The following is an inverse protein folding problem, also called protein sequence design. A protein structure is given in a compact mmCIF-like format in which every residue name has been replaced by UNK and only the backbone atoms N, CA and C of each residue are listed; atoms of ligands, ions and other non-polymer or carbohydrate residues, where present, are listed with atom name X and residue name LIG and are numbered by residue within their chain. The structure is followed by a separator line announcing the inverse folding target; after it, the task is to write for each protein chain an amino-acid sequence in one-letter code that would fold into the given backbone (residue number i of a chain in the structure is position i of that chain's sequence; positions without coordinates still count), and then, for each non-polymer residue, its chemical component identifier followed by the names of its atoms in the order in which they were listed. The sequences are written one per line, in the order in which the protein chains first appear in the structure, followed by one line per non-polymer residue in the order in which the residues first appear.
data_IF_599047123635
#
_entry.id   IF_599047123635
#
_cell.length_a   1.000
_cell.length_b   1.000
_cell.length_c   1.000
_cell.angle_alpha   90.00
_cell.angle_beta   90.00
_cell.angle_gamma   90.00
#
_symmetry.space_group_name_H-M   'P 1'
#
loop_
_entity.id
_entity.type
_entity.pdbx_description
1 polymer ?
#
# COMPACT_ATOMS: atom_id res chain seq x y z
N UNK A 1 6.85 -9.27 -22.15
CA UNK A 1 7.07 -7.80 -22.17
C UNK A 1 6.20 -7.02 -21.53
N UNK A 2 6.15 -6.03 -20.12
CA UNK A 2 5.28 -5.25 -19.88
C UNK A 2 4.52 -4.35 -20.32
N UNK A 3 3.82 -4.31 -21.24
CA UNK A 3 3.17 -3.53 -22.27
C UNK A 3 2.56 -2.12 -21.51
N UNK A 4 2.06 -2.06 -20.13
CA UNK A 4 2.21 -1.44 -19.22
C UNK A 4 3.07 -0.13 -18.35
N UNK A 5 4.17 -0.72 -18.25
CA UNK A 5 5.32 -0.70 -17.30
C UNK A 5 5.71 0.96 -17.64
N UNK A 6 5.49 1.72 -16.91
CA UNK A 6 5.66 3.38 -16.49
C UNK A 6 6.85 3.39 -14.98
N UNK A 7 7.72 4.07 -15.35
CA UNK A 7 8.71 4.50 -14.06
C UNK A 7 8.87 6.09 -14.30
N UNK A 8 8.26 6.78 -13.11
CA UNK A 8 8.24 8.17 -12.54
C UNK A 8 8.90 8.55 -11.08
N UNK A 9 10.30 9.40 -11.77
CA UNK A 9 11.12 9.82 -10.98
C UNK A 9 11.15 11.18 -10.49
N UNK A 10 11.13 11.54 -9.13
CA UNK A 10 11.24 12.85 -8.57
C UNK A 10 11.96 12.77 -7.23
N UNK A 11 12.15 13.96 -6.85
CA UNK A 11 12.77 14.14 -5.80
C UNK A 11 11.99 14.82 -4.42
N UNK A 12 12.21 13.90 -3.28
CA UNK A 12 11.34 14.38 -2.30
C UNK A 12 12.15 14.53 -1.01
N UNK A 13 11.84 15.63 -0.71
CA UNK A 13 13.12 16.23 0.58
C UNK A 13 14.92 16.38 0.42
N UNK A 14 14.95 16.44 -0.96
CA UNK A 14 16.34 15.92 -1.08
C UNK A 14 16.46 14.35 -1.55
N UNK A 15 15.70 13.91 -1.33
CA UNK A 15 16.35 11.94 -1.59
C UNK A 15 15.05 11.69 -2.70
N UNK A 16 16.05 10.60 -3.52
CA UNK A 16 14.92 9.69 -5.13
C UNK A 16 14.34 9.42 -4.78
N UNK A 17 12.85 9.54 -5.23
CA UNK A 17 11.55 8.80 -5.55
C UNK A 17 11.18 8.70 -6.45
N UNK A 18 11.05 6.59 -6.94
CA UNK A 18 10.80 6.70 -7.66
C UNK A 18 9.69 5.26 -7.82
N UNK A 19 9.04 6.07 -8.95
CA UNK A 19 7.25 5.41 -8.52
C UNK A 19 7.06 4.19 -9.84
N UNK A 20 7.17 2.96 -9.83
CA UNK A 20 7.01 1.67 -10.68
C UNK A 20 5.45 1.41 -10.85
N UNK A 21 4.69 1.34 -12.10
CA UNK A 21 3.24 0.96 -12.60
C UNK A 21 3.55 -0.58 -13.41
N UNK A 22 2.26 -0.90 -13.75
CA UNK A 22 2.10 -2.09 -14.58
C UNK A 22 3.13 -2.98 -14.67
N UNK A 23 4.00 -3.41 -13.52
CA UNK A 23 4.68 -4.78 -13.25
C UNK A 23 4.15 -5.55 -12.47
N UNK A 24 4.01 -5.27 -11.53
CA UNK A 24 3.22 -6.27 -9.97
C UNK A 24 2.00 -6.12 -10.05
N UNK A 25 1.39 -6.78 -9.72
CA UNK A 25 0.26 -6.90 -8.97
C UNK A 25 -0.98 -6.86 -9.99
N UNK A 26 -1.19 -7.54 -11.36
CA UNK A 26 -1.62 -6.81 -12.38
C UNK A 26 -3.32 -7.45 -12.08
N UNK A 27 -3.92 -8.05 -10.89
CA UNK A 27 -5.29 -8.52 -10.98
C UNK A 27 -5.27 -7.45 -9.65
N UNK A 28 -4.96 -6.58 -9.54
CA UNK A 28 -5.22 -5.26 -8.60
C UNK A 28 -6.04 -4.31 -9.38
N UNK A 29 -7.21 -3.47 -9.15
CA UNK A 29 -7.53 -2.79 -9.46
C UNK A 29 -6.50 -1.39 -9.75
N UNK A 30 -5.22 -1.06 -9.06
CA UNK A 30 -3.99 -0.27 -8.66
C UNK A 30 -3.30 -0.68 -8.37
N UNK A 31 -2.39 -0.82 -8.79
CA UNK A 31 -1.09 -1.04 -7.85
C UNK A 31 0.70 -0.41 -8.40
N UNK A 32 1.05 -0.26 -7.20
CA UNK A 32 2.70 0.46 -8.09
C UNK A 32 3.48 0.43 -7.19
N UNK A 33 5.00 0.38 -7.46
CA UNK A 33 5.94 0.09 -6.76
C UNK A 33 6.84 1.63 -6.43
N UNK A 34 6.70 1.69 -4.65
CA UNK A 34 7.01 3.09 -4.25
C UNK A 34 8.53 2.99 -3.67
N UNK A 35 9.85 3.80 -4.39
CA UNK A 35 11.01 3.58 -3.93
C UNK A 35 11.03 4.76 -3.53
N UNK A 36 11.62 5.21 -1.94
CA UNK A 36 11.88 6.73 -1.46
C UNK A 36 13.50 6.16 -0.85
N UNK A 37 14.10 6.54 -1.62
CA UNK A 37 15.91 5.92 -1.32
C UNK A 37 16.15 4.99 -1.82
N UNK A 38 16.27 3.27 -0.53
CA UNK A 38 16.52 2.34 -0.63
C UNK A 38 15.16 1.61 -0.53
N UNK A 39 14.27 2.45 0.52
CA UNK A 39 13.10 1.91 1.29
C UNK A 39 11.84 1.51 -0.04
N UNK A 40 11.64 0.44 -0.03
CA UNK A 40 10.56 -0.24 -1.25
C UNK A 40 9.44 -0.75 -0.45
N UNK A 41 8.02 0.00 -0.78
CA UNK A 41 7.04 -0.32 -0.36
C UNK A 41 6.06 -1.00 -2.05
N UNK A 42 5.43 -1.93 -2.02
CA UNK A 42 4.19 -2.56 -3.17
C UNK A 42 3.27 -2.19 -2.10
N UNK A 43 2.17 -1.23 -3.11
CA UNK A 43 0.95 -0.62 -2.90
C UNK A 43 -0.19 -1.12 -3.94
N UNK A 44 -1.21 -1.79 -3.26
CA UNK A 44 -2.06 -2.44 -4.22
C UNK A 44 -3.53 -2.27 -3.47
N UNK A 45 -4.33 -1.16 -4.46
CA UNK A 45 -5.94 -1.32 -4.36
C UNK A 45 -6.74 -2.54 -5.00
N UNK A 46 -7.24 -2.94 -4.28
CA UNK A 46 -8.65 -3.62 -4.75
C UNK A 46 -10.17 -2.74 -4.10
N UNK A 47 -11.13 -3.30 -5.02
CA UNK A 47 -12.36 -3.14 -4.88
C UNK A 47 -13.50 -3.99 -5.22
N UNK A 48 -14.19 -4.90 -4.31
CA UNK A 48 -15.43 -5.68 -4.95
C UNK A 48 -15.91 -5.09 -6.10
N UNK A 49 -16.75 -5.67 -6.86
CA UNK A 49 -17.34 -5.62 -7.94
C UNK A 49 -18.79 -5.15 -7.31
N UNK A 50 -19.27 -6.36 -6.37
CA UNK A 50 -20.59 -5.68 -5.75
C UNK A 50 -20.72 -5.33 -4.00
N UNK A 51 -21.55 -4.41 -3.88
CA UNK A 51 -21.89 -4.21 -2.27
C UNK A 51 -22.25 -5.21 -1.83
N UNK A 52 -21.69 -5.57 -0.53
CA UNK A 52 -22.41 -6.51 0.29
C UNK A 52 -23.72 -6.09 0.91
N UNK A 53 -24.79 -6.75 0.78
CA UNK A 53 -26.10 -6.77 1.57
C UNK A 53 -25.85 -6.21 3.07
N UNK A 54 -26.88 -5.33 2.81
CA UNK A 54 -27.18 -4.86 4.58
C UNK A 54 -26.31 -3.82 4.81
N UNK A 55 -25.21 -3.35 4.32
CA UNK A 55 -23.96 -1.91 4.59
C UNK A 55 -24.15 -0.99 4.11
N UNK A 56 -24.57 -0.08 5.52
CA UNK A 56 -24.69 1.26 5.03
C UNK A 56 -23.54 2.33 4.99
N UNK A 57 -22.18 1.65 5.36
CA UNK A 57 -21.08 2.59 5.54
C UNK A 57 -19.81 2.21 4.56
N UNK A 58 -18.90 2.63 4.45
CA UNK A 58 -17.89 2.74 3.36
C UNK A 58 -17.05 1.09 4.32
N UNK A 59 -17.24 0.21 3.59
CA UNK A 59 -15.95 -0.95 4.11
C UNK A 59 -14.81 -0.62 3.30
N UNK A 60 -13.95 0.41 4.17
CA UNK A 60 -12.95 0.47 4.05
C UNK A 60 -11.40 -0.41 4.46
N UNK A 61 -10.44 -1.08 4.17
CA UNK A 61 -9.48 -1.31 4.96
C UNK A 61 -8.52 -1.10 4.68
N UNK A 62 -7.24 -0.81 5.40
CA UNK A 62 -5.71 -0.62 4.65
C UNK A 62 -4.82 -1.34 5.66
N UNK A 63 -4.27 -2.49 4.95
CA UNK A 63 -3.32 -3.51 5.96
C UNK A 63 -1.71 -2.77 5.36
N UNK A 64 -0.77 -2.29 6.34
CA UNK A 64 0.22 -2.33 6.31
C UNK A 64 0.82 -3.38 6.96
N UNK A 65 2.28 -4.58 5.99
CA UNK A 65 2.48 -5.30 6.38
C UNK A 65 4.03 -5.19 6.48
N UNK A 66 4.73 -4.82 7.57
CA UNK A 66 6.02 -4.68 7.91
C UNK A 66 6.55 -6.17 7.53
N UNK A 67 7.31 -6.70 6.70
CA UNK A 67 7.67 -8.00 6.79
C UNK A 67 9.80 -7.82 7.03
N UNK A 68 9.60 -9.06 8.20
CA UNK A 68 11.12 -9.38 8.07
C UNK A 68 11.58 -9.28 7.22
N UNK A 69 12.22 -10.10 5.71
CA UNK A 69 13.03 -9.92 4.76
C UNK A 69 13.28 -8.84 4.06
N UNK A 70 12.59 -7.62 5.00
CA UNK A 70 12.53 -6.58 4.44
C UNK A 70 13.65 -5.46 5.13
N UNK A 71 13.89 -6.17 6.30
CA UNK A 71 15.61 -5.78 7.27
C UNK A 71 16.43 -6.73 7.14
N UNK A 72 16.24 -8.04 5.87
CA UNK A 72 16.65 -8.97 5.87
C UNK A 72 17.22 -10.00 6.97
N UNK A 73 15.92 -9.96 7.91
CA UNK A 73 15.70 -10.80 9.01
C UNK A 73 14.42 -11.76 8.66
N UNK A 74 14.73 -13.34 9.55
CA UNK A 74 14.29 -14.56 9.47
C UNK A 74 12.98 -14.26 11.08
N UNK A 75 12.03 -14.75 10.63
CA UNK A 75 10.83 -14.46 12.14
C UNK A 75 11.10 -15.42 13.08
N UNK A 76 11.70 -14.78 14.27
CA UNK A 76 12.51 -15.77 15.55
C UNK A 76 11.79 -16.37 16.05
N UNK A 77 10.47 -16.66 15.47
CA UNK A 77 9.52 -18.11 16.74
C UNK A 77 9.55 -18.92 15.72
N UNK A 78 9.21 -20.12 16.59
CA UNK A 78 9.41 -21.61 16.55
C UNK A 78 8.98 -22.14 15.06
N UNK A 79 7.74 -21.83 14.25
CA UNK A 79 7.31 -21.70 12.99
C UNK A 79 7.82 -21.05 11.87
N UNK A 80 8.98 -19.93 12.35
CA UNK A 80 9.70 -19.21 11.35
C UNK A 80 8.70 -18.56 10.32
N UNK A 81 7.77 -17.70 10.88
CA UNK A 81 6.51 -17.33 10.02
C UNK A 81 6.13 -16.21 10.62
N UNK A 82 5.96 -15.10 9.72
CA UNK A 82 5.54 -13.70 9.94
C UNK A 82 4.01 -13.68 11.20
N UNK A 83 3.95 -13.28 12.38
CA UNK A 83 2.99 -13.44 13.04
C UNK A 83 1.73 -11.93 12.97
N UNK A 84 1.38 -11.74 13.97
CA UNK A 84 0.26 -10.53 13.94
C UNK A 84 0.68 -9.39 13.32
N UNK A 85 0.34 -7.81 12.63
CA UNK A 85 1.21 -7.20 12.55
C UNK A 85 1.21 -6.28 13.80
N UNK A 86 2.30 -5.76 13.90
CA UNK A 86 2.75 -5.57 14.96
C UNK A 86 1.68 -3.92 15.56
N UNK A 87 1.84 -3.63 16.82
CA UNK A 87 1.09 -2.43 17.17
C UNK A 87 1.58 -0.95 16.17
N UNK A 88 2.83 -1.01 15.89
CA UNK A 88 3.18 0.93 14.75
C UNK A 88 2.78 0.14 13.69
N UNK A 89 2.77 -0.79 12.89
CA UNK A 89 2.30 -1.47 12.02
C UNK A 89 0.32 -1.14 11.83
N UNK A 90 -0.15 -1.27 12.77
CA UNK A 90 -1.70 -1.00 12.86
C UNK A 90 -2.31 0.60 12.86
N UNK A 91 -0.97 1.01 13.84
CA UNK A 91 -1.12 2.64 13.97
C UNK A 91 -0.87 3.31 11.93
N UNK A 92 -0.11 2.77 11.53
CA UNK A 92 0.41 3.56 10.42
C UNK A 92 -0.63 3.11 9.12
N UNK A 93 -1.42 1.85 9.40
CA UNK A 93 -2.39 2.02 8.60
C UNK A 93 -3.38 2.75 8.98
N UNK A 94 -3.85 3.30 10.38
CA UNK A 94 -4.73 4.14 11.04
C UNK A 94 -4.20 5.27 10.20
N UNK A 95 -2.95 6.06 10.04
CA UNK A 95 -2.48 7.33 9.93
C UNK A 95 -2.69 7.42 8.30
N UNK A 96 -2.61 6.21 7.83
CA UNK A 96 -2.61 5.95 6.15
C UNK A 96 -4.34 6.23 5.52
N UNK A 97 -5.28 5.48 6.18
CA UNK A 97 -6.68 5.11 6.31
C UNK A 97 -7.51 6.55 6.22
N UNK A 98 -6.93 7.42 7.11
CA UNK A 98 -7.42 8.45 7.80
C UNK A 98 -7.87 9.82 6.94
N UNK A 99 -6.92 10.02 5.91
CA UNK A 99 -6.75 10.89 4.67
C UNK A 99 -7.82 10.42 3.64
N UNK A 100 -7.18 8.97 3.73
CA UNK A 100 -8.10 8.71 2.32
C UNK A 100 -9.61 8.60 2.26
N UNK A 101 -10.14 7.86 3.37
CA UNK A 101 -11.63 7.71 3.57
C UNK A 101 -12.54 9.02 3.47
N UNK A 102 -12.58 10.13 3.62
CA UNK A 102 -12.88 11.48 3.30
C UNK A 102 -13.06 11.68 2.00
N UNK A 103 -12.66 11.33 1.01
CA UNK A 103 -12.19 11.25 -0.51
C UNK A 103 -12.72 10.39 -1.30
N UNK A 104 -13.74 8.96 -0.92
CA UNK A 104 -14.23 8.37 -1.37
C UNK A 104 -16.01 8.98 -1.28
N UNK A 105 -16.50 8.74 -2.54
CA UNK A 105 -17.50 8.74 -2.59
C UNK A 105 -18.72 8.06 -1.48
N UNK A 106 -20.09 9.14 -0.39
CA UNK A 106 -20.43 9.08 0.37
C UNK A 106 -21.80 7.59 0.03
N UNK A 107 -21.75 7.70 -1.06
CA UNK A 107 -22.61 6.51 -1.55
C UNK A 107 -21.80 4.99 -1.73
N UNK A 108 -20.94 5.27 -1.98
CA UNK A 108 -20.15 3.92 -2.25
C UNK A 108 -20.43 3.14 -0.50
N UNK A 109 -19.97 1.58 -1.49
CA UNK A 109 -20.52 0.47 -0.91
C UNK A 109 -19.90 -0.76 -0.41
N UNK A 110 -18.71 -0.49 -1.64
CA UNK A 110 -18.15 -1.62 -2.16
C UNK A 110 -17.08 -2.09 -1.10
N UNK A 111 -16.64 -3.38 -0.90
CA UNK A 111 -15.68 -3.34 0.12
C UNK A 111 -14.52 -2.83 -1.02
N UNK A 112 -13.46 -2.12 0.32
CA UNK A 112 -12.31 -1.43 -0.90
C UNK A 112 -10.74 -1.80 0.33
N UNK A 113 -9.99 -2.95 -0.64
CA UNK A 113 -8.59 -2.92 0.49
C UNK A 113 -7.35 -2.87 -0.33
N UNK A 114 -6.85 -1.77 0.76
CA UNK A 114 -5.53 -0.99 0.11
C UNK A 114 -4.43 -1.91 1.12
N UNK A 115 -3.98 -2.57 0.32
CA UNK A 115 -2.93 -3.31 0.62
C UNK A 115 -1.14 -2.60 0.66
N UNK A 116 -0.43 -2.78 1.89
CA UNK A 116 0.62 -2.10 1.76
C UNK A 116 2.52 -2.93 2.30
N UNK A 117 2.52 -3.73 1.02
CA UNK A 117 3.81 -4.37 1.49
C UNK A 117 5.08 -3.83 1.85
N UNK A 118 5.94 -3.81 2.68
CA UNK A 118 7.04 -3.45 2.89
C UNK A 118 8.27 -4.53 2.29
N UNK A 119 8.72 -4.07 1.35
CA UNK A 119 9.45 -4.70 0.77
C UNK A 119 11.38 -4.93 1.07
N UNK A 120 11.99 -3.58 1.34
CA UNK A 120 13.03 -3.08 1.89
C UNK A 120 12.87 -1.80 2.75
N UNK A 121 13.66 -1.94 3.79
CA UNK A 121 13.96 -0.47 4.61
C UNK A 121 15.34 0.24 4.33
N UNK A 122 15.36 1.82 4.55
CA UNK A 122 16.23 2.14 4.46
C UNK A 122 15.79 2.96 6.19
N UNK A 123 16.49 3.29 6.99
CA UNK A 123 16.15 3.76 8.07
C UNK A 123 16.05 5.02 8.12
N UNK A 124 16.69 6.03 6.87
CA UNK A 124 16.96 6.99 6.60
C UNK A 124 15.72 7.77 5.99
N UNK A 125 14.87 6.82 5.20
CA UNK A 125 13.82 6.60 4.65
C UNK A 125 12.89 6.62 4.83
N UNK A 126 11.79 6.87 5.47
CA UNK A 126 10.28 6.23 6.47
C UNK A 126 9.46 5.93 5.35
N UNK A 127 9.26 4.20 5.68
CA UNK A 127 8.45 3.61 4.61
C UNK A 127 7.07 3.53 5.33
N UNK A 128 6.68 4.41 5.89
CA UNK A 128 5.61 4.90 6.21
C UNK A 128 4.82 6.15 5.18
N UNK A 129 5.68 7.48 5.14
CA UNK A 129 5.57 7.76 3.92
C UNK A 129 5.69 6.94 2.86
N UNK A 130 6.55 6.42 2.42
CA UNK A 130 6.16 5.41 0.76
C UNK A 130 4.87 4.98 0.86
N UNK A 131 4.63 4.38 1.58
CA UNK A 131 3.05 3.72 1.59
C UNK A 131 2.29 4.56 1.67
N UNK A 132 2.20 5.87 2.25
CA UNK A 132 1.25 6.63 2.40
C UNK A 132 0.80 7.41 0.49
N UNK A 133 2.40 7.82 0.33
CA UNK A 133 2.12 8.29 -1.41
C UNK A 133 1.52 7.16 -2.10
N UNK A 134 2.55 5.55 -1.99
CA UNK A 134 1.83 4.66 -2.78
C UNK A 134 0.27 3.96 -2.84
N UNK A 135 0.07 4.65 -1.25
CA UNK A 135 -1.60 4.52 -0.85
C UNK A 135 -2.58 5.19 -2.33
N UNK A 136 -2.54 6.18 -2.04
CA UNK A 136 -2.55 7.22 -2.97
C UNK A 136 -2.80 7.15 -4.16
N UNK A 137 -1.59 6.93 -4.49
CA UNK A 137 -1.51 6.81 -6.05
C UNK A 137 -2.38 5.49 -7.08
N UNK A 138 -1.58 4.27 -6.00
CA UNK A 138 -2.57 3.15 -6.39
C UNK A 138 -3.86 3.34 -6.60
N UNK A 139 -4.26 3.79 -5.40
CA UNK A 139 -5.63 4.69 -5.90
C UNK A 139 -6.19 5.39 -6.91
N UNK A 140 -5.19 6.23 -6.99
CA UNK A 140 -5.38 7.47 -8.26
C UNK A 140 -5.16 6.94 -9.92
N UNK A 141 -4.70 5.66 -9.83
CA UNK A 141 -4.37 5.15 -10.99
C UNK A 141 -5.69 3.90 -11.51
N UNK A 142 -6.38 3.64 -10.38
CA UNK A 142 -7.19 2.48 -10.11
C UNK A 142 -8.51 2.97 -10.80
N UNK A 143 -9.38 1.86 -10.98
CA UNK A 143 -10.93 1.99 -11.63
C UNK A 143 -11.90 2.84 -10.48
N UNK A 144 -11.26 2.39 -8.91
CA UNK A 144 -12.00 2.89 -7.66
C UNK A 144 -12.48 4.22 -7.81
N UNK A 145 -13.71 4.55 -7.56
CA UNK A 145 -14.26 5.84 -7.60
C UNK A 145 -13.97 6.80 -6.38
#
# INVERSE_FOLDING_TARGET
MFENYKVFKYTLAGRPLVIETGKLAGLANGSCLVRYGETVVLACATASEKPRDGIDFLPLSVDFEERMYAAGKIPGGFLRREGRPGEKAILTSRVIDRPIRPLFPKDLRNDVAITLTVMAVDPDCSHEIAGMIGASIALSISDIP
#
